data_IF_721074780839
#
_entry.id   IF_721074780839
#
_cell.length_a   1.000
_cell.length_b   1.000
_cell.length_c   1.000
_cell.angle_alpha   90.00
_cell.angle_beta   90.00
_cell.angle_gamma   90.00
#
_symmetry.space_group_name_H-M   'P 1'
#
loop_
_entity.id
_entity.type
_entity.pdbx_description
1 polymer ?
#
# COMPACT_ATOMS: atom_id res chain seq x y z
N UNK A 1 47.08 -7.79 -30.10
CA UNK A 1 47.40 -5.84 -29.52
C UNK A 1 45.82 -5.07 -29.78
N UNK A 2 45.22 -5.72 -31.53
CA UNK A 2 44.28 -4.78 -31.54
C UNK A 2 43.02 -4.43 -30.87
N UNK A 3 42.77 -5.55 -30.21
CA UNK A 3 41.24 -6.20 -29.38
C UNK A 3 41.56 -5.53 -27.82
N UNK A 4 42.56 -5.76 -27.60
CA UNK A 4 42.66 -4.79 -25.92
C UNK A 4 42.43 -3.51 -26.01
N UNK A 5 42.76 -2.75 -26.94
CA UNK A 5 42.52 -1.14 -27.49
C UNK A 5 41.59 -0.95 -27.61
N UNK A 6 40.76 -1.60 -28.19
CA UNK A 6 39.41 -1.05 -28.17
C UNK A 6 38.44 -1.23 -26.50
N UNK A 7 38.59 -2.43 -26.24
CA UNK A 7 37.69 -2.62 -25.02
C UNK A 7 37.72 -1.55 -23.78
N UNK A 8 39.00 -1.10 -23.73
CA UNK A 8 40.00 -0.08 -22.84
C UNK A 8 39.16 1.62 -23.69
N UNK A 9 38.89 1.80 -25.20
CA UNK A 9 38.04 3.01 -26.02
C UNK A 9 37.14 2.95 -25.45
N UNK A 10 36.13 1.95 -25.61
CA UNK A 10 34.47 2.00 -25.15
C UNK A 10 34.67 2.19 -23.91
N UNK A 11 35.29 1.60 -22.50
CA UNK A 11 35.18 1.92 -21.35
C UNK A 11 35.64 3.27 -20.76
N UNK A 12 36.44 4.09 -21.62
CA UNK A 12 36.93 5.12 -21.37
C UNK A 12 35.51 6.39 -21.70
N UNK A 13 34.89 6.28 -23.11
CA UNK A 13 33.96 6.63 -23.76
C UNK A 13 32.56 6.21 -22.92
N UNK A 14 32.60 5.52 -22.03
CA UNK A 14 31.41 5.48 -21.61
C UNK A 14 31.11 5.69 -20.26
N UNK A 15 32.74 6.00 -19.49
CA UNK A 15 32.80 6.99 -18.17
C UNK A 15 32.69 8.30 -18.69
N UNK A 16 33.09 8.92 -19.35
CA UNK A 16 33.01 10.32 -19.77
C UNK A 16 31.60 10.68 -20.21
N UNK A 17 30.60 9.66 -20.87
CA UNK A 17 29.30 10.05 -20.82
C UNK A 17 28.42 9.97 -19.38
N UNK A 18 28.92 9.26 -18.72
CA UNK A 18 28.44 9.19 -17.33
C UNK A 18 28.32 10.19 -16.83
N UNK A 19 29.96 10.79 -16.46
CA UNK A 19 30.41 12.19 -16.01
C UNK A 19 29.94 13.14 -16.40
N UNK A 20 29.76 13.56 -17.70
CA UNK A 20 28.87 14.70 -18.14
C UNK A 20 27.89 15.12 -17.77
N UNK A 21 26.98 13.35 -18.02
CA UNK A 21 25.34 13.10 -17.56
C UNK A 21 24.87 13.79 -15.53
N UNK A 22 25.98 13.55 -15.27
CA UNK A 22 26.04 14.11 -13.56
C UNK A 22 26.22 15.86 -13.29
N UNK A 23 27.10 16.09 -14.21
CA UNK A 23 27.21 17.39 -14.69
C UNK A 23 26.13 18.35 -14.81
N UNK A 24 25.44 17.72 -15.34
CA UNK A 24 23.59 18.66 -16.18
C UNK A 24 22.64 18.58 -15.07
N UNK A 25 23.15 17.82 -13.74
CA UNK A 25 22.27 17.79 -12.64
C UNK A 25 22.74 18.55 -10.93
N UNK A 26 23.98 18.86 -11.26
CA UNK A 26 24.85 19.03 -10.55
C UNK A 26 24.07 20.07 -8.77
N UNK A 27 23.25 21.06 -10.02
CA UNK A 27 22.62 22.14 -8.87
C UNK A 27 21.15 21.12 -8.29
N UNK A 28 20.28 20.47 -8.70
CA UNK A 28 19.62 19.68 -7.96
C UNK A 28 20.22 18.64 -7.08
N UNK A 29 21.13 18.36 -7.55
CA UNK A 29 22.02 17.45 -6.91
C UNK A 29 22.27 17.99 -5.07
N UNK A 30 22.81 19.58 -4.99
CA UNK A 30 23.42 20.10 -4.04
C UNK A 30 22.01 20.63 -3.43
N UNK A 31 21.24 20.97 -4.07
CA UNK A 31 19.61 20.95 -3.04
C UNK A 31 19.29 19.82 -2.61
N UNK A 32 19.21 18.67 -3.30
CA UNK A 32 18.73 17.39 -2.88
C UNK A 32 19.99 16.94 -1.40
N UNK A 33 20.88 17.54 -1.36
CA UNK A 33 22.01 17.63 -0.43
C UNK A 33 21.32 18.33 0.68
N UNK A 34 21.28 20.10 0.66
CA UNK A 34 20.96 20.51 1.32
C UNK A 34 19.89 20.19 2.17
N UNK A 35 18.19 20.25 1.01
CA UNK A 35 17.17 19.72 1.77
C UNK A 35 17.28 19.11 2.90
N UNK A 36 17.96 18.17 2.73
CA UNK A 36 18.14 16.66 3.82
C UNK A 36 18.55 17.08 4.89
N UNK A 37 20.18 18.09 4.63
CA UNK A 37 20.88 18.76 5.93
C UNK A 37 20.47 19.20 6.83
N UNK A 38 19.37 20.25 6.26
CA UNK A 38 18.67 21.50 7.00
C UNK A 38 17.15 20.74 7.11
N UNK A 39 16.72 19.86 6.83
CA UNK A 39 15.33 19.18 7.15
C UNK A 39 14.48 20.11 6.71
N UNK A 40 14.83 20.82 5.37
CA UNK A 40 13.72 21.87 4.80
C UNK A 40 13.33 20.74 3.49
N UNK A 41 11.95 20.50 3.29
CA UNK A 41 11.72 19.99 2.03
C UNK A 41 11.10 20.92 1.40
N UNK A 42 11.15 21.92 1.56
CA UNK A 42 10.35 23.26 0.70
C UNK A 42 11.71 23.87 -0.41
N UNK A 43 12.73 23.50 -0.16
CA UNK A 43 13.66 22.99 -0.79
C UNK A 43 13.51 22.80 -2.15
N UNK A 44 12.95 21.66 -2.24
CA UNK A 44 12.82 20.95 -3.17
C UNK A 44 11.30 21.17 -4.17
N UNK A 45 10.36 21.72 -3.69
CA UNK A 45 8.93 22.23 -4.21
C UNK A 45 9.22 22.72 -5.68
N UNK A 46 10.10 23.29 -5.62
CA UNK A 46 10.22 24.05 -7.52
C UNK A 46 11.17 22.54 -8.33
N UNK A 47 11.82 21.70 -7.71
CA UNK A 47 12.29 20.80 -8.18
C UNK A 47 11.55 19.35 -8.59
N UNK A 48 10.36 19.25 -7.96
CA UNK A 48 9.74 18.09 -8.40
C UNK A 48 8.92 18.57 -9.65
N UNK A 49 8.78 17.02 -10.01
CA UNK A 49 7.60 16.89 -11.20
C UNK A 49 6.53 16.58 -10.74
N UNK A 50 5.50 17.28 -11.70
CA UNK A 50 4.12 16.51 -10.89
C UNK A 50 3.86 14.77 -10.98
N UNK A 51 4.79 14.08 -11.62
CA UNK A 51 4.93 12.64 -11.39
C UNK A 51 5.89 12.19 -10.72
N UNK A 52 6.48 13.59 -9.61
CA UNK A 52 7.47 12.85 -9.07
C UNK A 52 7.38 11.85 -7.81
N UNK A 53 7.70 10.67 -7.94
CA UNK A 53 7.86 9.50 -6.30
C UNK A 53 8.68 9.54 -5.57
N UNK A 54 8.14 9.21 -4.44
CA UNK A 54 8.88 8.94 -3.33
C UNK A 54 8.21 7.83 -2.74
N UNK A 55 9.24 6.98 -2.23
CA UNK A 55 8.79 5.89 -1.86
C UNK A 55 6.87 4.97 -2.40
N UNK A 56 7.45 4.96 -3.89
CA UNK A 56 6.43 5.01 -4.83
C UNK A 56 5.04 5.45 -4.69
N UNK A 57 5.39 6.79 -4.03
CA UNK A 57 4.25 7.74 -3.84
C UNK A 57 4.19 8.92 -4.69
N UNK A 58 2.69 9.49 -4.56
CA UNK A 58 3.13 10.35 -6.02
C UNK A 58 1.80 11.12 -5.47
N UNK A 59 1.38 12.47 -6.42
CA UNK A 59 0.43 13.41 -6.00
C UNK A 59 0.59 13.91 -4.78
N UNK A 60 -0.72 13.93 -4.23
CA UNK A 60 -1.21 14.47 -2.71
C UNK A 60 -0.34 14.04 -1.67
N UNK A 61 0.37 12.58 -1.90
CA UNK A 61 1.41 11.34 -1.11
C UNK A 61 2.95 11.84 -1.42
N UNK A 62 3.21 13.38 -1.96
CA UNK A 62 4.53 13.33 -2.33
C UNK A 62 5.06 13.79 -0.69
N UNK A 63 4.50 15.03 -0.50
CA UNK A 63 4.92 16.08 0.59
C UNK A 63 5.09 15.47 1.83
N UNK A 64 4.26 14.41 2.06
CA UNK A 64 3.78 13.27 3.31
C UNK A 64 4.98 12.41 3.00
N UNK A 65 5.03 11.66 2.39
CA UNK A 65 6.18 11.23 2.17
C UNK A 65 7.97 11.51 2.30
N UNK A 66 7.92 12.93 1.72
CA UNK A 66 9.04 13.64 1.49
C UNK A 66 9.68 13.46 3.54
N UNK A 67 8.54 13.78 3.95
CA UNK A 67 8.48 14.63 5.42
C UNK A 67 8.57 13.25 6.27
N UNK A 68 7.99 11.92 5.86
CA UNK A 68 8.50 10.57 6.21
C UNK A 68 10.11 10.58 6.40
N UNK A 69 10.26 9.95 5.10
CA UNK A 69 11.96 10.43 4.65
C UNK A 69 13.09 11.17 5.71
N UNK A 70 12.68 12.59 5.63
CA UNK A 70 13.10 12.89 6.20
C UNK A 70 13.08 13.28 8.17
N UNK A 71 12.21 12.56 7.94
CA UNK A 71 12.07 12.08 9.92
C UNK A 71 12.48 10.99 9.71
N UNK A 72 12.62 9.98 9.58
CA UNK A 72 13.28 8.63 9.17
C UNK A 72 15.11 9.29 9.11
N UNK A 73 15.19 10.36 8.76
CA UNK A 73 17.00 10.11 8.41
C UNK A 73 16.66 11.74 9.21
N UNK A 74 16.11 12.27 10.11
CA UNK A 74 16.19 13.21 11.15
C UNK A 74 17.58 13.36 11.78
N UNK A 75 18.46 12.24 12.35
CA UNK A 75 19.65 12.54 12.62
C UNK A 75 20.61 12.45 12.00
N UNK A 76 20.77 11.92 10.66
CA UNK A 76 21.39 12.49 9.78
C UNK A 76 21.56 13.90 8.69
N UNK A 77 23.48 13.81 8.69
CA UNK A 77 23.19 14.49 7.36
C UNK A 77 24.40 13.49 6.50
N UNK A 78 24.31 14.27 4.95
CA UNK A 78 24.84 13.69 3.97
C UNK A 78 26.33 14.30 4.38
N UNK A 79 27.04 13.83 4.55
CA UNK A 79 28.59 14.14 4.43
C UNK A 79 29.68 14.25 2.91
N UNK A 80 28.97 12.93 2.68
CA UNK A 80 29.69 12.87 0.65
C UNK A 80 28.45 12.40 0.37
N UNK A 81 28.43 12.22 -1.23
CA UNK A 81 27.88 11.70 -2.10
C UNK A 81 28.95 11.39 -3.24
N UNK A 82 29.44 10.04 -3.32
CA UNK A 82 29.76 9.50 -4.56
C UNK A 82 29.22 8.73 -5.65
N UNK A 83 29.47 9.53 -7.06
CA UNK A 83 28.84 9.10 -7.88
C UNK A 83 29.02 8.04 -8.39
N UNK A 84 28.27 6.74 -8.62
CA UNK A 84 28.37 5.22 -8.67
C UNK A 84 28.53 5.14 -10.35
N UNK A 85 27.15 5.74 -11.30
CA UNK A 85 27.02 6.02 -12.60
C UNK A 85 25.24 6.25 -12.87
N UNK A 86 25.18 6.24 -14.09
CA UNK A 86 24.25 7.01 -14.90
C UNK A 86 23.91 5.80 -15.97
N UNK A 87 22.00 5.95 -16.37
CA UNK A 87 21.57 5.02 -16.62
C UNK A 87 20.42 6.08 -17.55
N UNK A 88 20.68 6.42 -19.01
CA UNK A 88 19.28 6.74 -19.35
C UNK A 88 18.47 5.75 -19.95
N UNK A 89 17.29 6.36 -19.74
CA UNK A 89 15.86 5.19 -20.50
C UNK A 89 15.21 5.32 -21.24
N UNK A 90 14.32 4.54 -22.08
CA UNK A 90 14.21 5.01 -23.33
C UNK A 90 13.46 6.07 -23.30
N UNK A 91 12.49 6.38 -22.34
CA UNK A 91 11.48 7.63 -22.43
C UNK A 91 12.43 8.91 -22.04
N UNK A 92 13.92 9.20 -21.61
CA UNK A 92 14.26 10.03 -21.98
C UNK A 92 15.10 10.88 -20.47
N UNK A 93 14.27 10.23 -19.47
CA UNK A 93 14.39 10.44 -17.81
C UNK A 93 16.27 9.53 -17.77
N UNK A 94 16.78 10.54 -16.50
CA UNK A 94 18.28 10.18 -16.47
C UNK A 94 18.02 9.85 -14.89
N UNK A 95 18.61 8.58 -14.61
CA UNK A 95 18.72 7.98 -13.39
C UNK A 95 20.36 8.19 -12.87
N UNK A 96 20.58 8.42 -12.32
CA UNK A 96 21.74 8.97 -11.31
C UNK A 96 22.05 7.95 -10.00
N UNK A 97 23.08 7.35 -9.80
CA UNK A 97 23.10 6.39 -8.50
C UNK A 97 24.47 6.68 -7.95
N UNK A 98 24.44 6.91 -6.66
CA UNK A 98 25.04 7.42 -5.76
C UNK A 98 25.88 6.17 -4.29
N UNK A 99 26.70 6.52 -4.50
CA UNK A 99 27.12 5.73 -2.58
C UNK A 99 26.94 7.32 -1.43
N UNK A 100 26.08 7.36 -0.53
CA UNK A 100 25.88 8.36 0.16
C UNK A 100 26.88 7.88 1.77
N UNK A 101 27.59 8.85 1.97
CA UNK A 101 28.27 8.80 3.59
C UNK A 101 27.09 9.45 4.67
N UNK A 102 26.05 8.95 4.96
CA UNK A 102 25.52 9.85 5.72
C UNK A 102 26.34 9.54 7.69
N UNK A 103 25.95 10.72 8.24
CA UNK A 103 26.76 11.22 9.98
C UNK A 103 27.10 9.60 10.55
N UNK A 104 25.18 9.24 10.94
CA UNK A 104 24.62 8.07 11.69
C UNK A 104 24.88 6.82 11.14
N UNK A 105 24.05 6.83 9.38
CA UNK A 105 23.47 5.79 9.28
C UNK A 105 25.07 4.70 8.23
N UNK A 106 26.31 5.93 8.37
CA UNK A 106 27.56 5.53 7.58
C UNK A 106 26.89 5.13 5.93
N UNK A 107 27.66 4.61 5.05
CA UNK A 107 27.15 4.27 3.79
C UNK A 107 26.18 3.68 3.29
N UNK A 108 25.07 4.15 2.33
CA UNK A 108 23.67 3.98 1.52
C UNK A 108 23.71 4.04 0.49
N UNK A 109 23.53 3.37 -0.39
CA UNK A 109 23.32 3.52 -2.10
C UNK A 109 22.38 4.54 -2.31
N UNK A 110 21.98 5.29 -3.00
CA UNK A 110 21.23 6.49 -2.75
C UNK A 110 20.64 6.64 -4.75
N UNK A 111 19.51 6.51 -5.01
CA UNK A 111 18.61 6.96 -6.51
C UNK A 111 18.07 8.03 -6.53
N UNK A 112 18.34 8.99 -7.54
CA UNK A 112 17.49 10.06 -8.32
C UNK A 112 17.61 10.54 -9.68
N UNK A 113 16.51 10.29 -9.69
CA UNK A 113 15.69 10.05 -11.58
C UNK A 113 15.26 11.75 -11.77
N UNK A 114 15.32 12.16 -12.91
CA UNK A 114 15.24 13.16 -13.71
C UNK A 114 14.58 13.21 -14.94
N UNK A 115 13.73 14.30 -14.92
CA UNK A 115 13.29 13.91 -16.55
C UNK A 115 13.91 15.51 -17.63
N UNK A 116 13.91 14.77 -18.97
CA UNK A 116 14.27 15.59 -19.85
C UNK A 116 14.46 17.24 -19.52
N UNK A 117 13.22 17.72 -18.47
CA UNK A 117 13.49 19.56 -18.23
C UNK A 117 14.16 19.62 -16.89
N UNK A 118 14.81 18.36 -16.20
CA UNK A 118 15.84 18.36 -15.25
C UNK A 118 15.21 18.44 -13.69
N UNK A 119 13.70 18.24 -14.21
CA UNK A 119 12.89 17.90 -12.90
C UNK A 119 12.87 16.72 -12.46
N UNK A 120 13.00 16.75 -10.46
CA UNK A 120 13.06 15.27 -10.09
C UNK A 120 11.77 14.47 -10.37
N UNK A 121 11.74 13.26 -11.34
CA UNK A 121 10.91 12.38 -10.84
C UNK A 121 11.37 11.15 -9.91
N UNK A 122 11.96 11.22 -9.08
CA UNK A 122 12.01 10.23 -8.37
C UNK A 122 13.42 10.44 -7.47
N UNK A 123 12.73 10.38 -5.70
CA UNK A 123 13.77 10.26 -4.73
C UNK A 123 13.75 9.29 -3.75
N UNK A 124 15.26 8.70 -4.23
CA UNK A 124 15.60 7.49 -3.05
C UNK A 124 16.84 8.01 -2.82
N UNK A 125 16.59 8.30 -1.23
CA UNK A 125 18.21 8.87 -0.26
C UNK A 125 18.28 7.33 0.35
N UNK A 126 17.90 6.06 0.33
CA UNK A 126 18.43 5.11 0.83
C UNK A 126 18.25 3.39 -0.24
N UNK A 127 18.46 3.83 -1.32
CA UNK A 127 18.50 2.83 -2.41
C UNK A 127 19.47 1.72 -2.23
N UNK A 128 20.65 1.68 -1.16
CA UNK A 128 21.38 1.05 -0.49
C UNK A 128 20.69 -0.06 0.38
N UNK A 129 19.51 -0.06 0.91
CA UNK A 129 18.30 -1.04 1.38
C UNK A 129 17.77 -0.69 -0.16
N UNK A 130 18.41 -2.03 -0.55
CA UNK A 130 17.35 -2.16 -2.25
C UNK A 130 16.19 -2.32 -1.13
N UNK A 131 14.91 -1.24 -1.73
CA UNK A 131 14.03 -1.88 -2.09
C UNK A 131 14.10 -3.01 -3.18
N UNK A 132 14.41 -4.25 -2.91
CA UNK A 132 14.39 -5.53 -3.93
C UNK A 132 12.53 -4.58 -3.98
N UNK A 133 12.73 -3.96 -5.11
CA UNK A 133 11.53 -4.12 -5.93
C UNK A 133 11.08 -5.77 -5.51
N UNK A 134 10.04 -5.37 -4.34
CA UNK A 134 9.48 -6.71 -4.19
C UNK A 134 8.35 -6.89 -5.33
N UNK A 135 9.03 -8.23 -6.58
CA UNK A 135 8.42 -8.00 -7.67
C UNK A 135 6.97 -7.92 -7.72
N UNK A 136 6.37 -7.26 -8.21
CA UNK A 136 4.93 -7.02 -8.06
C UNK A 136 4.08 -8.78 -7.71
N UNK A 137 4.42 -9.02 -7.47
CA UNK A 137 3.27 -9.84 -7.02
C UNK A 137 2.14 -10.55 -7.57
N UNK A 138 2.37 -11.12 -8.88
CA UNK A 138 1.53 -11.05 -9.58
C UNK A 138 0.45 -12.70 -9.77
N UNK A 139 -0.50 -12.97 -9.09
CA UNK A 139 -1.19 -13.54 -9.24
C UNK A 139 -1.51 -14.67 -10.33
N UNK A 140 -1.05 -15.92 -10.50
CA UNK A 140 -1.95 -16.21 -12.14
C UNK A 140 -3.59 -16.64 -11.63
N UNK A 141 -4.45 -16.11 -12.26
CA UNK A 141 -5.93 -16.57 -12.33
C UNK A 141 -6.24 -18.01 -12.43
N UNK A 142 -7.09 -18.25 -11.48
CA UNK A 142 -7.43 -19.80 -11.39
C UNK A 142 -7.91 -20.34 -13.11
N UNK A 143 -7.84 -20.01 -14.03
CA UNK A 143 -8.31 -20.10 -15.67
C UNK A 143 -9.69 -20.81 -15.55
N UNK A 144 -10.65 -20.33 -14.73
CA UNK A 144 -11.75 -20.10 -14.51
C UNK A 144 -12.45 -18.85 -14.83
N UNK A 145 -13.93 -18.86 -15.40
CA UNK A 145 -14.25 -17.31 -15.50
C UNK A 145 -14.69 -16.63 -13.50
N UNK A 146 -15.18 -17.99 -12.83
CA UNK A 146 -15.86 -17.51 -11.88
C UNK A 146 -15.61 -18.42 -10.90
N UNK A 147 -14.59 -17.58 -9.85
CA UNK A 147 -14.29 -18.84 -8.31
C UNK A 147 -14.48 -18.31 -7.27
N UNK A 148 -15.73 -18.99 -6.31
CA UNK A 148 -16.37 -19.14 -5.36
C UNK A 148 -15.25 -19.26 -4.33
N UNK A 149 -15.54 -18.23 -3.07
CA UNK A 149 -14.28 -18.88 -1.99
C UNK A 149 -15.52 -19.06 -0.70
N UNK A 150 -15.45 -19.64 -0.02
CA UNK A 150 -15.83 -19.59 1.33
C UNK A 150 -14.91 -18.65 2.55
N UNK A 151 -15.68 -18.00 3.15
CA UNK A 151 -14.96 -17.92 3.79
C UNK A 151 -15.16 -17.56 5.87
N UNK A 152 -14.47 -17.72 6.87
CA UNK A 152 -15.03 -17.55 8.10
C UNK A 152 -14.84 -15.91 8.29
N UNK A 153 -15.47 -15.64 9.83
CA UNK A 153 -15.02 -14.30 9.94
C UNK A 153 -14.50 -14.57 11.62
N UNK A 154 -13.65 -14.03 12.14
CA UNK A 154 -12.50 -14.48 12.99
C UNK A 154 -12.86 -13.29 14.16
N UNK A 155 -12.93 -13.02 15.08
CA UNK A 155 -13.17 -12.32 16.49
C UNK A 155 -13.55 -11.00 16.14
N UNK A 156 -12.46 -10.26 15.39
CA UNK A 156 -12.42 -8.81 14.90
C UNK A 156 -13.54 -8.28 13.52
N UNK A 157 -13.98 -9.63 12.87
CA UNK A 157 -14.52 -9.48 12.25
C UNK A 157 -13.95 -9.69 11.33
N UNK A 158 -12.99 -10.03 10.74
CA UNK A 158 -12.15 -10.21 9.16
C UNK A 158 -12.47 -11.12 8.83
N UNK A 159 -11.94 -11.41 7.17
CA UNK A 159 -12.64 -12.40 5.98
C UNK A 159 -11.19 -13.50 6.58
N UNK A 160 -11.35 -14.31 7.05
CA UNK A 160 -10.46 -15.52 6.82
C UNK A 160 -10.60 -16.69 5.80
N UNK A 161 -9.53 -16.45 4.62
CA UNK A 161 -9.71 -17.25 3.68
C UNK A 161 -8.68 -18.68 4.26
N UNK A 162 -9.22 -20.02 3.58
CA UNK A 162 -8.40 -21.35 3.59
C UNK A 162 -7.20 -21.35 2.24
N UNK A 163 -6.24 -21.60 2.82
CA UNK A 163 -5.02 -21.70 1.46
C UNK A 163 -4.17 -22.31 1.95
N UNK A 164 -3.12 -22.43 1.39
CA UNK A 164 -1.77 -23.03 1.23
C UNK A 164 -0.48 -21.92 0.98
N UNK A 165 0.51 -22.28 2.01
CA UNK A 165 1.28 -21.61 1.57
C UNK A 165 2.38 -22.42 1.13
N UNK A 166 3.22 -23.16 0.59
CA UNK A 166 3.93 -23.88 -0.06
C UNK A 166 3.55 -25.50 0.27
N UNK A 167 2.29 -25.70 0.02
CA UNK A 167 1.68 -27.04 0.26
C UNK A 167 1.22 -27.24 1.34
N UNK A 168 1.40 -26.85 2.01
CA UNK A 168 0.86 -26.32 3.96
C UNK A 168 -0.04 -25.68 4.13
N UNK A 169 -1.29 -26.49 4.71
CA UNK A 169 -2.89 -25.69 4.66
C UNK A 169 -2.62 -24.62 6.07
N UNK A 170 -3.54 -23.49 5.84
CA UNK A 170 -2.94 -22.52 6.12
C UNK A 170 -4.22 -21.81 6.63
N UNK A 171 -4.83 -20.65 7.77
CA UNK A 171 -5.58 -19.73 7.40
C UNK A 171 -4.73 -18.13 6.93
N UNK A 172 -5.88 -17.65 6.15
CA UNK A 172 -5.01 -16.21 5.39
C UNK A 172 -6.41 -14.96 5.61
N UNK A 173 -5.82 -14.37 6.26
CA UNK A 173 -6.90 -12.55 6.04
C UNK A 173 -6.89 -11.85 5.25
N UNK A 174 -8.34 -11.83 4.33
CA UNK A 174 -8.66 -11.02 3.50
C UNK A 174 -9.00 -9.50 3.76
N UNK A 175 -7.87 -8.92 2.78
CA UNK A 175 -8.07 -7.41 3.48
C UNK A 175 -7.65 -6.37 2.35
N UNK A 176 -8.89 -5.90 1.83
CA UNK A 176 -8.69 -4.53 0.54
C UNK A 176 -8.17 -3.64 0.76
N UNK A 177 -8.03 -3.53 1.97
CA UNK A 177 -7.09 -2.15 2.70
C UNK A 177 -5.85 -2.48 2.55
N UNK A 178 -5.61 -3.24 2.58
CA UNK A 178 -3.87 -3.69 2.15
C UNK A 178 -3.55 -3.63 0.64
N UNK A 179 -2.43 -2.18 0.10
CA UNK A 179 -1.86 -2.82 -0.98
C UNK A 179 -0.86 -4.00 -1.39
N UNK A 180 -0.77 -4.53 -0.26
CA UNK A 180 0.49 -5.81 -0.45
C UNK A 180 0.38 -6.53 0.47
N UNK A 181 0.01 -7.95 0.13
CA UNK A 181 0.01 -8.88 0.89
C UNK A 181 1.38 -9.09 2.01
N UNK A 182 1.24 -9.48 3.39
CA UNK A 182 2.04 -9.74 4.08
C UNK A 182 1.90 -11.36 4.65
N UNK A 183 3.62 -12.12 4.59
CA UNK A 183 3.06 -13.14 5.80
C UNK A 183 3.46 -12.91 6.73
N UNK A 184 2.98 -14.14 7.80
CA UNK A 184 3.30 -14.03 9.26
C UNK A 184 4.92 -15.02 9.77
N UNK A 185 5.72 -14.01 9.97
CA UNK A 185 6.89 -14.65 9.88
C UNK A 185 7.05 -15.62 11.09
N UNK A 186 6.52 -15.59 11.84
CA UNK A 186 5.95 -16.78 13.02
C UNK A 186 5.99 -17.90 12.33
N UNK A 187 4.87 -17.68 11.38
CA UNK A 187 4.85 -19.25 10.42
C UNK A 187 5.44 -19.88 9.31
N UNK A 188 6.09 -18.67 8.65
CA UNK A 188 7.40 -19.06 7.89
C UNK A 188 8.44 -19.32 8.48
N UNK A 189 8.59 -19.16 9.93
CA UNK A 189 10.18 -19.78 10.20
C UNK A 189 10.53 -20.54 9.91
N UNK A 190 12.12 -20.36 9.20
CA UNK A 190 13.10 -21.51 8.49
C UNK A 190 13.12 -21.21 7.01
N UNK A 191 12.12 -20.19 6.33
CA UNK A 191 12.08 -19.70 4.92
C UNK A 191 13.45 -18.21 5.23
N UNK A 192 14.11 -18.26 4.27
CA UNK A 192 14.90 -17.36 4.09
C UNK A 192 14.68 -16.47 4.12
N UNK A 193 15.06 -15.71 4.95
CA UNK A 193 14.40 -13.91 5.28
C UNK A 193 15.58 -13.35 5.27
N UNK A 194 15.47 -11.98 4.55
CA UNK A 194 16.18 -10.98 4.33
C UNK A 194 15.84 -9.94 5.04
N UNK A 195 16.65 -9.31 6.21
CA UNK A 195 15.88 -8.11 6.53
C UNK A 195 16.01 -6.80 5.74
N UNK A 196 14.99 -6.04 6.25
CA UNK A 196 14.57 -4.91 5.70
C UNK A 196 13.59 -3.80 6.50
N UNK A 197 13.77 -2.49 6.01
CA UNK A 197 12.47 -1.86 6.55
C UNK A 197 11.49 -1.28 5.54
N UNK A 198 10.55 -1.10 6.01
CA UNK A 198 9.02 -0.74 5.18
C UNK A 198 8.61 0.26 6.01
N UNK A 199 7.56 1.24 5.85
CA UNK A 199 6.70 1.63 6.89
C UNK A 199 5.44 0.84 5.81
N UNK A 200 4.91 0.52 7.74
CA UNK A 200 3.37 0.00 7.59
C UNK A 200 2.26 1.36 8.20
N UNK A 201 1.51 1.90 7.32
CA UNK A 201 0.52 2.63 8.20
C UNK A 201 -0.96 1.45 8.16
N UNK A 202 -1.01 2.34 9.44
CA UNK A 202 -2.75 1.23 10.64
C UNK A 202 -3.30 2.52 10.92
N UNK A 203 -4.38 2.57 11.51
CA UNK A 203 -5.17 3.20 11.64
C UNK A 203 -5.04 4.32 13.13
N UNK A 204 -3.82 3.99 14.06
CA UNK A 204 -3.25 4.72 15.29
C UNK A 204 -1.74 4.74 15.16
N UNK A 205 -1.07 4.68 14.03
CA UNK A 205 0.61 4.80 13.90
C UNK A 205 1.08 4.66 12.72
N UNK A 206 1.94 5.46 11.89
CA UNK A 206 3.21 5.03 11.50
C UNK A 206 3.91 4.14 12.19
N UNK A 207 4.35 2.62 11.78
CA UNK A 207 5.26 2.39 12.27
C UNK A 207 6.72 1.75 11.17
N UNK A 208 7.86 2.46 11.75
CA UNK A 208 9.08 1.60 10.78
C UNK A 208 8.84 0.28 11.73
N UNK A 209 8.57 -0.45 10.84
CA UNK A 209 8.47 -1.94 11.56
C UNK A 209 10.09 -2.35 10.67
N UNK A 210 10.94 -3.10 11.37
CA UNK A 210 11.44 -3.95 10.24
C UNK A 210 10.68 -4.96 9.58
N UNK A 211 10.62 -5.07 8.42
CA UNK A 211 9.89 -5.81 7.61
C UNK A 211 11.02 -6.58 7.06
N UNK A 212 11.15 -7.74 7.06
CA UNK A 212 11.89 -9.19 6.17
C UNK A 212 11.04 -9.52 5.22
N UNK A 213 11.83 -9.81 4.16
CA UNK A 213 11.26 -10.52 3.00
C UNK A 213 11.35 -12.23 2.97
N UNK A 214 9.66 -12.67 2.15
CA UNK A 214 10.53 -13.98 2.47
C UNK A 214 10.70 -14.41 1.01
N UNK A 215 11.44 -15.31 0.59
CA UNK A 215 11.55 -15.37 -0.90
C UNK A 215 10.90 -16.68 -1.34
N UNK A 216 10.65 -17.04 -2.59
CA UNK A 216 10.13 -18.53 -3.12
C UNK A 216 9.28 -19.21 -2.30
N UNK A 217 8.39 -18.08 -2.16
CA UNK A 217 6.57 -18.68 -1.81
C UNK A 217 6.04 -18.92 -3.15
N UNK A 218 5.23 -20.28 -2.61
CA UNK A 218 3.84 -20.39 -3.72
C UNK A 218 2.83 -20.41 -2.63
N UNK A 219 1.92 -19.46 -2.96
CA UNK A 219 0.42 -19.52 -2.20
C UNK A 219 -0.62 -20.12 -3.46
N UNK A 220 -1.51 -20.60 -2.36
CA UNK A 220 -2.55 -20.94 -3.32
C UNK A 220 -3.77 -20.52 -2.54
N UNK A 221 -4.92 -20.23 -3.15
CA UNK A 221 -6.05 -19.48 -2.40
C UNK A 221 -7.13 -19.92 -3.34
N UNK A 222 -7.86 -21.08 -3.41
CA UNK A 222 -8.70 -21.83 -4.41
C UNK A 222 -8.56 -21.73 -5.49
N UNK A 223 -6.75 -22.06 -6.50
CA UNK A 223 -6.54 -22.19 -7.59
C UNK A 223 -6.19 -20.79 -7.87
N UNK A 224 -6.41 -19.58 -7.49
CA UNK A 224 -5.48 -18.62 -7.36
C UNK A 224 -3.79 -18.63 -6.96
N UNK A 225 -3.08 -18.84 -7.57
CA UNK A 225 -1.74 -19.09 -7.33
C UNK A 225 -0.63 -18.16 -7.33
N UNK A 226 0.46 -17.24 -6.16
CA UNK A 226 1.55 -17.65 -6.84
C UNK A 226 2.98 -18.55 -6.74
N UNK A 227 3.78 -18.54 -8.11
CA UNK A 227 5.01 -19.39 -8.07
C UNK A 227 6.04 -18.48 -7.92
N UNK A 228 7.01 -19.42 -6.64
CA UNK A 228 8.28 -18.55 -6.44
C UNK A 228 8.70 -17.04 -6.14
N UNK A 229 6.76 -16.55 -5.62
CA UNK A 229 7.10 -14.93 -5.45
C UNK A 229 7.65 -14.28 -4.24
N UNK A 230 7.72 -13.12 -3.41
CA UNK A 230 8.62 -12.47 -2.77
C UNK A 230 7.67 -11.99 -1.98
N UNK A 231 7.46 -12.37 -0.81
CA UNK A 231 6.74 -11.56 -0.29
C UNK A 231 7.02 -11.04 1.30
N UNK A 232 6.62 -10.19 1.27
CA UNK A 232 6.69 -8.97 2.81
C UNK A 232 6.44 -10.00 4.10
N UNK A 233 7.05 -10.11 5.21
CA UNK A 233 6.60 -10.63 6.55
C UNK A 233 6.98 -9.70 7.88
N UNK A 234 6.31 -10.00 8.38
CA UNK A 234 5.86 -9.69 9.67
C UNK A 234 5.36 -10.93 10.85
N UNK A 235 5.46 -10.61 12.26
CA UNK A 235 4.25 -10.85 12.67
C UNK A 235 3.22 -10.68 13.34
N UNK A 236 2.42 -11.52 12.96
CA UNK A 236 0.88 -11.21 12.85
C UNK A 236 0.50 -11.75 14.28
N UNK A 237 1.32 -12.48 15.04
CA UNK A 237 0.60 -13.11 16.24
C UNK A 237 -0.80 -12.07 17.10
N UNK A 238 -0.77 -11.30 16.89
CA UNK A 238 -1.84 -10.40 17.45
C UNK A 238 -3.52 -10.08 16.48
N UNK A 239 -3.06 -10.99 16.01
CA UNK A 239 -4.39 -11.43 14.66
C UNK A 239 -4.65 -12.53 15.15
N UNK A 240 -4.02 -13.88 15.55
CA UNK A 240 -4.29 -15.40 16.33
C UNK A 240 -5.27 -14.92 17.78
N UNK A 241 -6.71 -14.89 17.69
CA UNK A 241 -7.02 -15.32 18.50
C UNK A 241 -7.66 -16.03 19.43
N UNK A 242 -7.39 -17.58 18.55
CA UNK A 242 -7.32 -19.05 19.29
C UNK A 242 -6.27 -19.89 19.28
N UNK A 243 -5.44 -19.94 19.74
CA UNK A 243 -4.21 -20.53 19.61
C UNK A 243 -4.34 -22.91 19.28
N UNK A 244 -5.82 -22.95 19.40
CA UNK A 244 -6.25 -24.41 18.92
C UNK A 244 -6.64 -24.35 17.23
N UNK A 245 -6.97 -22.68 17.11
CA UNK A 245 -7.22 -22.77 15.34
C UNK A 245 -6.02 -23.05 14.41
N UNK A 246 -6.39 -23.11 13.07
CA UNK A 246 -5.00 -23.18 12.17
C UNK A 246 -4.68 -22.07 12.22
N UNK A 247 -2.99 -21.77 12.31
CA UNK A 247 -2.54 -20.24 12.42
C UNK A 247 -3.17 -19.10 11.40
N UNK A 248 -3.10 -18.34 11.41
CA UNK A 248 -3.24 -17.00 10.54
C UNK A 248 -1.75 -16.70 9.92
N UNK A 249 -1.67 -17.15 8.81
CA UNK A 249 -0.42 -17.37 8.25
C UNK A 249 0.29 -15.89 6.88
N UNK A 250 -0.70 -15.48 7.26
CA UNK A 250 -0.74 -13.95 6.42
C UNK A 250 -2.21 -13.08 5.99
N UNK A 251 -1.94 -11.53 5.51
CA UNK A 251 -3.02 -11.06 5.43
C UNK A 251 -2.31 -10.97 4.12
N UNK A 252 -3.76 -11.37 2.89
CA UNK A 252 -3.53 -10.97 1.62
C UNK A 252 -4.50 -9.61 0.99
N UNK A 253 -3.50 -9.31 0.25
CA UNK A 253 -3.82 -7.26 -0.20
C UNK A 253 -4.19 -7.60 -1.51
N UNK A 254 -4.14 -6.65 -2.20
CA UNK A 254 -4.42 -6.04 -3.59
C UNK A 254 -3.90 -6.74 -4.72
N UNK A 255 -2.54 -6.91 -4.02
CA UNK A 255 -1.47 -7.28 -5.16
C UNK A 255 -1.90 -8.75 -5.38
N UNK A 256 -2.83 -9.86 -5.35
CA UNK A 256 -3.01 -11.47 -4.96
C UNK A 256 -4.67 -11.12 -5.84
N UNK A 257 -6.04 -10.26 -5.08
CA UNK A 257 -7.11 -10.76 -5.54
C UNK A 257 -7.51 -9.74 -6.35
N UNK A 258 -6.76 -8.19 -6.38
CA UNK A 258 -6.99 -6.99 -6.63
C UNK A 258 -7.64 -6.79 -8.35
N UNK A 259 -6.82 -8.00 -9.17
CA UNK A 259 -7.07 -8.27 -10.64
C UNK A 259 -8.70 -9.08 -10.51
N UNK A 260 -9.15 -8.99 -9.89
CA UNK A 260 -10.78 -9.67 -9.93
C UNK A 260 -11.80 -8.41 -9.82
N UNK A 261 -13.17 -9.13 -10.18
CA UNK A 261 -13.88 -8.27 -9.74
C UNK A 261 -14.72 -8.96 -8.64
N UNK A 262 -14.57 -8.46 -7.76
CA UNK A 262 -15.47 -9.02 -6.02
C UNK A 262 -16.46 -8.81 -5.90
N UNK A 263 -17.47 -10.16 -5.78
CA UNK A 263 -18.59 -9.59 -4.60
C UNK A 263 -18.22 -10.41 -3.14
N UNK A 264 -18.93 -9.59 -2.65
CA UNK A 264 -18.81 -9.62 -0.77
C UNK A 264 -20.42 -9.95 -0.71
N UNK A 265 -20.80 -11.40 -0.04
CA UNK A 265 -21.86 -11.93 0.26
C UNK A 265 -21.43 -12.21 1.87
N UNK A 266 -21.80 -11.40 2.79
CA UNK A 266 -21.42 -11.79 4.23
C UNK A 266 -22.39 -12.72 4.95
N UNK A 267 -23.80 -12.64 4.16
CA UNK A 267 -24.73 -13.79 4.66
C UNK A 267 -24.30 -15.32 4.11
N UNK A 268 -24.28 -15.52 2.73
CA UNK A 268 -23.33 -16.51 2.59
C UNK A 268 -22.30 -17.14 2.96
N UNK A 269 -21.35 -16.32 3.37
CA UNK A 269 -19.82 -16.13 3.97
C UNK A 269 -19.32 -16.32 2.51
N UNK A 270 -19.48 -16.13 1.89
CA UNK A 270 -18.56 -16.01 0.41
C UNK A 270 -18.39 -15.07 -0.52
N UNK A 271 -17.19 -14.66 -0.99
CA UNK A 271 -16.32 -13.87 -1.51
C UNK A 271 -16.29 -14.71 -3.10
N UNK A 272 -17.29 -14.08 -4.14
CA UNK A 272 -16.85 -14.37 -5.57
C UNK A 272 -16.38 -13.77 -6.20
N UNK A 273 -15.15 -14.01 -6.83
CA UNK A 273 -14.06 -13.57 -7.92
C UNK A 273 -14.13 -13.67 -9.91
N UNK A 274 -14.65 -12.71 -10.04
CA UNK A 274 -15.06 -12.71 -11.55
C UNK A 274 -13.77 -12.48 -12.38
N UNK A 275 -13.39 -12.69 -13.11
CA UNK A 275 -12.11 -12.50 -14.04
C UNK A 275 -12.82 -11.28 -15.10
N UNK A 276 -12.23 -10.13 -14.90
CA UNK A 276 -12.58 -8.75 -15.64
C UNK A 276 -13.04 -9.13 -17.00
N UNK A 277 -12.55 -10.54 -17.61
CA UNK A 277 -12.80 -10.55 -19.42
C UNK A 277 -14.06 -11.01 -18.70
N UNK A 278 -14.58 -11.72 -17.90
CA UNK A 278 -16.25 -12.81 -18.41
C UNK A 278 -17.40 -11.99 -18.04
N UNK A 279 -18.21 -12.38 -19.39
CA UNK A 279 -19.26 -11.86 -19.43
C UNK A 279 -20.34 -12.40 -18.62
N UNK A 280 -20.45 -12.26 -17.18
CA UNK A 280 -21.53 -12.69 -16.28
C UNK A 280 -22.07 -11.38 -15.90
N UNK A 281 -23.60 -11.67 -15.96
CA UNK A 281 -24.56 -11.28 -15.36
C UNK A 281 -24.95 -11.95 -14.30
N UNK A 282 -25.42 -10.08 -13.70
CA UNK A 282 -25.47 -10.32 -12.21
C UNK A 282 -27.12 -10.48 -11.96
N UNK A 283 -27.73 -11.05 -11.45
CA UNK A 283 -28.99 -11.65 -10.59
C UNK A 283 -29.26 -10.60 -9.58
N UNK A 284 -29.99 -9.85 -9.51
CA UNK A 284 -31.01 -8.57 -8.79
C UNK A 284 -30.95 -7.06 -9.08
N UNK A 285 -31.92 -6.48 -8.67
CA UNK A 285 -32.31 -5.43 -8.73
C UNK A 285 -31.19 -4.81 -8.32
N UNK A 286 -29.83 -3.31 -8.31
CA UNK A 286 -29.08 -2.87 -7.38
C UNK A 286 -30.17 -1.79 -6.75
N UNK A 287 -29.69 -1.61 -5.56
CA UNK A 287 -29.99 -0.33 -4.64
C UNK A 287 -29.50 1.09 -5.11
N UNK A 288 -28.02 0.77 -5.37
CA UNK A 288 -27.41 1.53 -6.08
C UNK A 288 -26.14 1.25 -6.59
N UNK A 289 -26.01 2.19 -8.17
CA UNK A 289 -24.50 1.67 -8.68
C UNK A 289 -23.72 2.80 -8.79
N UNK A 290 -22.59 2.98 -8.17
CA UNK A 290 -21.80 4.51 -8.35
C UNK A 290 -20.57 3.83 -8.37
N UNK A 291 -19.68 4.88 -9.51
CA UNK A 291 -18.11 4.87 -9.50
C UNK A 291 -17.57 5.06 -8.14
N UNK A 292 -16.42 4.25 -8.23
CA UNK A 292 -15.67 4.67 -7.04
C UNK A 292 -14.17 5.54 -7.66
N UNK A 293 -13.93 6.29 -6.56
CA UNK A 293 -12.58 6.69 -6.68
C UNK A 293 -11.16 5.79 -6.34
N UNK A 294 -9.83 6.05 -6.54
CA UNK A 294 -8.91 5.36 -5.95
C UNK A 294 -8.13 6.78 -5.84
N UNK A 295 -8.32 7.49 -4.78
CA UNK A 295 -7.29 8.77 -4.55
C UNK A 295 -6.26 8.69 -4.74
N UNK A 296 -5.63 8.74 -3.08
CA UNK A 296 -4.39 8.99 -3.00
C UNK A 296 -3.21 7.21 -2.83
N UNK A 297 -4.40 6.39 -3.22
CA UNK A 297 -3.43 4.85 -3.09
C UNK A 297 -4.69 4.39 -4.74
N UNK A 298 -4.14 3.85 -5.21
CA UNK A 298 -4.54 3.49 -6.64
C UNK A 298 -4.42 1.52 -6.40
N UNK A 299 -5.08 1.63 -5.19
CA UNK A 299 -6.03 0.68 -4.75
C UNK A 299 -7.16 0.26 -3.75
N UNK A 300 -7.20 1.36 -2.67
CA UNK A 300 -7.92 1.33 -2.13
C UNK A 300 -9.78 2.18 -2.94
N UNK A 301 -10.57 1.32 -2.89
CA UNK A 301 -12.05 2.05 -2.94
C UNK A 301 -12.36 2.87 -2.61
N UNK A 302 -12.68 4.30 -3.07
CA UNK A 302 -13.43 5.31 -2.21
C UNK A 302 -14.80 5.93 -2.52
N UNK A 303 -15.65 6.07 -2.36
CA UNK A 303 -16.84 6.56 -2.55
C UNK A 303 -16.81 8.18 -1.36
N UNK A 304 -17.78 8.48 -2.15
CA UNK A 304 -18.33 9.90 -1.46
C UNK A 304 -20.20 9.71 -0.89
N UNK A 305 -20.28 9.99 0.36
CA UNK A 305 -21.26 9.99 0.82
C UNK A 305 -21.49 11.41 1.53
N UNK A 306 -23.13 11.32 1.64
CA UNK A 306 -23.46 12.83 2.27
C UNK A 306 -24.16 12.20 3.56
N UNK A 307 -23.48 12.97 4.62
CA UNK A 307 -23.74 12.61 6.19
C UNK A 307 -24.47 14.38 6.72
N UNK A 308 -25.41 14.14 6.72
CA UNK A 308 -26.38 15.29 7.15
C UNK A 308 -26.24 16.82 6.17
N UNK A 309 -26.11 16.41 4.74
CA UNK A 309 -26.01 17.60 3.92
C UNK A 309 -24.13 18.12 4.15
N UNK A 310 -23.45 17.36 4.65
CA UNK A 310 -22.23 17.50 4.42
C UNK A 310 -21.54 16.05 3.71
N UNK A 311 -20.82 16.67 2.37
CA UNK A 311 -20.04 15.36 1.80
C UNK A 311 -18.62 14.89 2.47
N UNK A 312 -18.84 13.55 2.29
CA UNK A 312 -17.72 12.95 2.98
C UNK A 312 -16.82 11.95 2.40
N UNK A 313 -15.39 11.84 2.06
CA UNK A 313 -15.34 10.86 1.54
C UNK A 313 -14.80 9.74 2.23
N UNK A 314 -15.01 8.52 1.92
CA UNK A 314 -14.86 7.14 2.81
C UNK A 314 -14.44 6.07 1.70
N UNK A 315 -12.82 5.65 2.29
CA UNK A 315 -13.00 4.23 2.13
C UNK A 315 -13.18 2.89 2.58
N UNK A 316 -13.27 1.83 1.19
CA UNK A 316 -13.98 0.91 1.83
C UNK A 316 -13.03 -0.43 1.97
N UNK A 317 -12.72 -0.55 2.69
CA UNK A 317 -12.39 -1.80 3.47
C UNK A 317 -12.69 -3.04 4.28
N UNK A 318 -12.43 -3.91 3.95
CA UNK A 318 -12.97 -5.34 4.49
C UNK A 318 -12.24 -5.94 5.19
N UNK A 319 -10.93 -5.50 5.83
CA UNK A 319 -9.59 -5.63 7.00
C UNK A 319 -9.96 -4.38 7.70
N UNK A 320 -10.97 -3.32 7.85
CA UNK A 320 -11.63 -2.89 9.05
C UNK A 320 -12.36 -3.31 9.33
N UNK A 321 -12.71 -3.73 10.72
CA UNK A 321 -13.38 -4.72 11.78
C UNK A 321 -14.19 -3.55 12.46
N UNK A 322 -14.34 -2.14 11.78
CA UNK A 322 -15.03 -1.24 12.38
C UNK A 322 -15.31 0.13 11.33
N UNK A 323 -16.59 0.49 11.41
CA UNK A 323 -16.62 1.77 10.32
C UNK A 323 -15.41 3.11 11.05
N UNK A 324 -15.12 4.06 10.34
CA UNK A 324 -13.81 4.95 10.99
C UNK A 324 -13.95 6.46 10.71
N UNK A 325 -14.47 7.21 11.32
CA UNK A 325 -14.37 8.61 10.79
C UNK A 325 -13.62 9.54 11.32
N UNK A 326 -12.81 10.32 10.76
CA UNK A 326 -12.22 11.68 11.03
C UNK A 326 -13.10 12.47 11.60
N UNK A 327 -12.70 13.14 13.23
CA UNK A 327 -13.51 14.24 13.45
C UNK A 327 -13.94 15.24 13.02
N UNK A 328 -13.30 15.85 11.83
CA UNK A 328 -13.63 16.77 11.27
C UNK A 328 -14.59 16.84 10.04
N UNK A 329 -15.11 15.46 10.36
CA UNK A 329 -15.97 14.91 9.33
C UNK A 329 -17.54 14.57 9.43
N UNK A 330 -17.18 14.73 11.32
CA UNK A 330 -18.39 14.37 12.21
C UNK A 330 -19.50 15.48 11.77
N UNK A 331 -20.86 15.04 11.65
CA UNK A 331 -21.98 16.25 11.77
C UNK A 331 -21.87 16.29 13.12
N UNK A 332 -23.12 17.95 12.93
CA UNK A 332 -22.76 18.68 14.58
C UNK A 332 -24.15 17.72 15.24
N UNK A 333 -24.24 17.62 16.82
CA UNK A 333 -24.61 17.07 17.31
C UNK A 333 -24.62 15.67 17.68
N UNK A 334 -23.70 14.90 17.27
CA UNK A 334 -23.41 13.58 17.57
C UNK A 334 -23.27 12.80 19.17
N UNK A 335 -24.10 12.33 19.69
CA UNK A 335 -23.64 11.61 21.06
C UNK A 335 -22.61 10.55 20.57
N UNK A 336 -21.64 10.84 21.53
CA UNK A 336 -20.41 9.99 21.82
C UNK A 336 -20.65 8.77 22.81
N UNK A 337 -20.21 7.53 22.93
CA UNK A 337 -19.83 6.52 23.67
C UNK A 337 -18.19 5.85 23.75
N UNK A 338 -17.65 5.53 24.47
CA UNK A 338 -16.11 5.18 24.53
C UNK A 338 -16.25 3.19 24.22
N UNK A 339 -15.22 3.22 22.99
CA UNK A 339 -15.05 1.74 22.94
C UNK A 339 -13.47 1.51 22.80
N UNK A 340 -13.19 0.52 23.46
CA UNK A 340 -11.65 0.35 22.59
C UNK A 340 -11.44 -0.69 21.21
N UNK A 341 -10.35 0.17 20.32
CA UNK A 341 -9.98 -0.20 19.09
C UNK A 341 -8.04 -0.58 18.90
N UNK A 342 -8.75 -2.00 18.34
CA UNK A 342 -7.45 -2.69 18.06
C UNK A 342 -6.32 -2.41 16.53
N UNK A 343 -5.75 -1.96 16.63
CA UNK A 343 -4.98 -1.62 15.34
C UNK A 343 -4.07 -2.47 15.27
N UNK A 344 -3.51 -2.61 13.68
CA UNK A 344 -2.93 -3.36 12.85
C UNK A 344 -1.36 -3.81 13.83
N UNK A 345 -1.21 -2.95 14.62
CA UNK A 345 0.06 -3.58 15.64
C UNK A 345 -0.23 -3.92 16.45
N UNK A 346 -1.52 -4.70 16.93
CA UNK A 346 -1.97 -4.68 18.19
C UNK A 346 -2.39 -4.13 19.27
N UNK A 347 -1.64 -2.30 19.04
CA UNK A 347 -2.46 -1.68 20.50
C UNK A 347 -3.52 -1.18 20.79
N UNK A 348 -4.29 -1.66 21.22
CA UNK A 348 -5.62 -0.88 21.92
C UNK A 348 -5.54 0.84 22.72
N UNK A 349 -6.45 1.23 21.93
CA UNK A 349 -6.70 2.48 22.09
C UNK A 349 -8.11 2.83 22.37
N UNK A 350 -8.57 3.37 23.37
CA UNK A 350 -9.48 3.88 23.39
C UNK A 350 -10.59 5.35 23.15
N UNK A 351 -11.22 4.59 22.09
CA UNK A 351 -11.63 5.57 21.24
C UNK A 351 -13.19 5.71 20.93
N UNK A 352 -13.80 7.32 21.05
CA UNK A 352 -15.00 7.90 20.95
C UNK A 352 -15.58 7.01 19.45
N UNK A 353 -17.20 6.67 19.95
CA UNK A 353 -18.03 6.04 19.02
C UNK A 353 -19.80 6.64 18.43
N UNK A 354 -19.83 6.63 17.75
CA UNK A 354 -21.78 7.15 17.72
C UNK A 354 -21.73 6.75 16.58
N UNK A 355 -23.24 6.82 16.13
CA UNK A 355 -23.83 6.37 15.43
C UNK A 355 -24.60 7.18 14.47
N UNK A 356 -24.47 7.35 13.29
CA UNK A 356 -24.36 8.00 12.11
C UNK A 356 -25.25 7.18 11.04
N UNK A 357 -25.80 8.57 10.19
CA UNK A 357 -26.79 8.09 8.76
C UNK A 357 -26.44 8.48 7.78
N UNK A 358 -25.89 8.07 6.75
CA UNK A 358 -25.36 8.87 5.74
C UNK A 358 -26.62 7.86 4.42
N UNK A 359 -26.08 9.16 2.90
CA UNK A 359 -26.76 8.62 1.95
C UNK A 359 -25.90 8.15 0.56
N UNK A 360 -25.99 7.32 -0.16
CA UNK A 360 -24.85 7.37 -1.08
C UNK A 360 -26.15 7.96 -2.83
N UNK A 361 -25.73 8.49 -3.24
CA UNK A 361 -26.33 9.39 -4.63
C UNK A 361 -28.21 9.35 -3.86
N UNK A 362 -28.23 9.95 -2.70
CA UNK A 362 -29.84 9.96 -2.08
C UNK A 362 -30.30 8.78 -1.75
N UNK A 363 -29.93 7.24 -1.82
CA UNK A 363 -30.56 6.22 -1.43
C UNK A 363 -30.14 6.51 0.23
N UNK A 364 -30.66 6.09 1.24
CA UNK A 364 -30.35 6.20 2.04
C UNK A 364 -30.22 4.85 2.99
N UNK A 365 -28.75 5.07 3.80
CA UNK A 365 -28.92 3.71 4.24
C UNK A 365 -29.37 3.27 5.97
N UNK A 366 -29.25 1.88 6.34
CA UNK A 366 -29.29 2.02 7.79
C UNK A 366 -28.26 2.81 8.52
N UNK A 367 -28.59 3.26 9.90
CA UNK A 367 -27.93 3.64 10.85
C UNK A 367 -26.45 2.98 11.24
N UNK A 368 -25.39 3.30 10.79
CA UNK A 368 -24.47 2.64 10.85
C UNK A 368 -23.12 3.20 12.14
N UNK A 369 -22.48 2.26 13.00
CA UNK A 369 -21.47 2.76 14.19
C UNK A 369 -20.41 3.10 13.64
N UNK A 370 -19.57 4.44 14.28
CA UNK A 370 -18.49 4.90 13.68
C UNK A 370 -17.65 4.74 14.81
N UNK A 371 -16.84 4.44 14.48
CA UNK A 371 -15.64 4.95 15.69
C UNK A 371 -14.39 5.81 14.89
N UNK A 372 -14.44 6.96 16.20
CA UNK A 372 -13.89 8.35 16.03
C UNK A 372 -12.45 7.99 15.59
N UNK A 373 -11.64 8.23 14.75
CA UNK A 373 -10.40 7.68 14.57
C UNK A 373 -9.42 9.14 13.85
N UNK A 374 -8.05 9.07 14.01
CA UNK A 374 -7.22 9.58 13.46
C UNK A 374 -6.77 8.83 12.86
N UNK A 375 -7.05 9.21 10.68
CA UNK A 375 -6.48 8.42 9.77
C UNK A 375 -5.63 9.47 9.00
N UNK A 376 -5.63 10.36 9.26
CA UNK A 376 -4.98 11.77 8.63
C UNK A 376 -2.99 11.33 7.97
N UNK A 377 -2.72 10.46 8.97
CA UNK A 377 -1.73 10.02 8.85
C UNK A 377 -1.47 8.87 7.79
N UNK A 378 -2.50 8.42 7.21
CA UNK A 378 -2.47 7.34 5.85
C UNK A 378 -2.24 7.73 4.63
N UNK A 379 -2.72 9.34 4.61
CA UNK A 379 -2.46 10.45 3.85
C UNK A 379 -3.44 9.79 2.24
N UNK A 380 -4.05 9.08 2.66
CA UNK A 380 -5.02 8.73 1.55
C UNK A 380 -5.98 9.59 0.55
N UNK A 381 -6.35 10.88 1.14
CA UNK A 381 -7.25 11.95 1.18
C UNK A 381 -8.55 11.73 1.37
N UNK A 382 -8.56 11.09 2.35
CA UNK A 382 -10.26 10.07 2.85
C UNK A 382 -10.66 11.07 4.01
N UNK A 383 -11.69 10.43 4.54
CA UNK A 383 -11.96 11.11 5.87
C UNK A 383 -12.24 10.21 6.38
N UNK A 384 -12.25 9.25 6.29
CA UNK A 384 -13.17 7.51 6.88
C UNK A 384 -13.04 6.32 6.15
N UNK A 385 -13.32 5.76 7.18
CA UNK A 385 -13.53 4.01 6.68
C UNK A 385 -15.03 3.66 6.78
N UNK A 386 -15.53 2.19 5.56
CA UNK A 386 -16.41 2.03 5.86
C UNK A 386 -16.35 0.42 5.84
N UNK A 387 -15.98 -0.09 7.27
CA UNK A 387 -15.23 -1.39 7.02
C UNK A 387 -16.39 -2.48 7.77
N UNK A 388 -16.52 -3.18 8.07
CA UNK A 388 -17.43 -4.28 8.25
C UNK A 388 -18.61 -4.22 8.80
N UNK A 389 -19.07 -3.43 9.72
CA UNK A 389 -20.61 -2.93 10.18
C UNK A 389 -21.34 -2.83 8.47
N UNK A 390 -20.80 -1.34 7.43
CA UNK A 390 -21.05 -1.43 6.55
C UNK A 390 -21.56 -2.52 5.57
N UNK A 391 -20.28 -3.17 5.40
CA UNK A 391 -20.09 -4.91 4.33
C UNK A 391 -20.93 -5.63 4.59
N UNK A 392 -20.87 -6.20 5.58
CA UNK A 392 -21.70 -6.83 6.53
C UNK A 392 -23.46 -6.90 5.73
N UNK A 393 -23.95 -5.37 5.41
CA UNK A 393 -25.32 -5.33 5.96
C UNK A 393 -25.69 -5.39 4.59
N UNK A 394 -24.88 -5.46 3.70
CA UNK A 394 -25.46 -5.31 2.03
C UNK A 394 -24.60 -6.57 1.39
N UNK A 395 -25.15 -7.30 0.35
CA UNK A 395 -24.00 -7.89 -0.31
C UNK A 395 -23.87 -6.58 -1.58
N UNK A 396 -22.75 -6.60 -2.09
CA UNK A 396 -21.81 -5.84 -2.61
C UNK A 396 -21.01 -6.32 -3.71
N UNK A 397 -20.72 -5.96 -4.90
CA UNK A 397 -19.93 -6.30 -5.82
C UNK A 397 -18.89 -4.96 -6.11
N UNK A 398 -17.57 -5.46 -6.23
CA UNK A 398 -16.59 -4.14 -6.46
C UNK A 398 -15.94 -5.05 -7.96
N UNK A 399 -16.48 -3.75 -9.18
CA UNK A 399 -16.10 -4.09 -10.49
C UNK A 399 -14.87 -3.00 -10.43
N UNK A 400 -13.51 -3.92 -9.85
CA UNK A 400 -12.47 -3.68 -10.24
C UNK A 400 -11.79 -3.07 -11.47
N UNK A 401 -12.84 -3.82 -12.45
CA UNK A 401 -12.39 -3.58 -14.11
C UNK A 401 -12.66 -2.30 -14.53
N UNK A 402 -14.23 -2.02 -14.06
CA UNK A 402 -14.67 -0.66 -14.02
C UNK A 402 -14.31 0.44 -13.25
N UNK A 403 -14.21 0.42 -12.22
CA UNK A 403 -14.11 1.16 -10.72
C UNK A 403 -15.21 1.52 -10.71
N UNK A 404 -16.37 0.24 -10.73
CA UNK A 404 -18.19 0.76 -10.21
C UNK A 404 -18.54 0.25 -8.69
N UNK A 405 -18.67 0.35 -8.08
CA UNK A 405 -19.57 0.22 -6.43
C UNK A 405 -21.11 -0.60 -6.70
N UNK A 406 -21.42 -1.75 -6.55
CA UNK A 406 -23.20 -2.32 -6.93
C UNK A 406 -23.36 -2.64 -5.61
N UNK A 407 -24.12 -2.12 -4.90
CA UNK A 407 -24.96 -2.59 -3.90
C UNK A 407 -26.32 -3.18 -3.98
N UNK A 408 -26.46 -4.54 -3.66
CA UNK A 408 -27.97 -5.18 -3.67
C UNK A 408 -28.22 -5.07 -1.99
#
# INVERSE_FOLDING_TARGET
MKRILFFIAISIICASVSFAQEELYQNQLNVIKEALNTKDTSLLDSLLAEDCTILGNSGNLLKPSLKAVFGALANNTIEEMLFVNSKRTDNGSVILTYKIKYSVLGEKDACFSFNENGKIIQLDYLSGAKAQSVKKVSAKKAGVPLVTIPFALDANHLIVLKGQINGKDCNLIWDSGAKRSILNSDYISGLNSKSGTANIGGVNAHFAAGIAVADSINLNISGITTENATFLTRSLKHLESNPDEMPIAGLIGMDILGGYDIIYDYDAKKLTLIDSNAKIHLQGNPLVTIPYSQFASDYLPCIRVNMDGKEVELGIDCGAGANLIHKSALPDGVKFETTNLTGISGDVTKQEFGNLNFTIEGVAFDVQPFVVGDISHLNLGIEGLLGYPFLSSHKMMFKNSTKELIIF
#
